data_IF_364298289972
#
_entry.id   IF_364298289972
#
_cell.length_a   1.000
_cell.length_b   1.000
_cell.length_c   1.000
_cell.angle_alpha   90.00
_cell.angle_beta   90.00
_cell.angle_gamma   90.00
#
_symmetry.space_group_name_H-M   'P 1'
#
loop_
_entity.id
_entity.type
_entity.pdbx_description
1 polymer ?
#
# COMPACT_ATOMS: atom_id res chain seq x y z
N UNK A 1 -41.37 -4.73 -12.49
CA UNK A 1 -39.75 -4.41 -13.27
C UNK A 1 -39.60 -3.80 -13.49
N UNK A 2 -38.66 -3.51 -12.02
CA UNK A 2 -37.93 -1.69 -11.73
C UNK A 2 -36.79 -1.73 -13.12
N UNK A 3 -37.01 -1.13 -13.41
CA UNK A 3 -35.82 -0.64 -14.94
C UNK A 3 -34.80 0.49 -14.19
N UNK A 4 -33.59 -0.19 -13.66
CA UNK A 4 -32.43 0.74 -13.11
C UNK A 4 -32.12 1.39 -14.26
N UNK A 5 -32.50 2.90 -14.45
CA UNK A 5 -32.03 3.46 -15.61
C UNK A 5 -31.29 4.71 -14.71
N UNK A 6 -30.34 4.33 -14.55
CA UNK A 6 -29.19 4.74 -14.03
C UNK A 6 -27.64 4.41 -14.14
N UNK A 7 -27.58 3.72 -15.44
CA UNK A 7 -26.01 3.08 -15.05
C UNK A 7 -25.33 3.34 -16.97
N UNK A 8 -25.74 4.23 -17.75
CA UNK A 8 -25.15 4.24 -18.84
C UNK A 8 -24.25 5.34 -19.01
N UNK A 9 -23.78 5.61 -18.11
CA UNK A 9 -22.43 6.91 -17.74
C UNK A 9 -21.47 7.10 -16.53
N UNK A 10 -21.79 6.03 -15.58
CA UNK A 10 -21.00 6.16 -14.51
C UNK A 10 -20.15 4.61 -13.95
N UNK A 11 -18.83 4.82 -13.85
CA UNK A 11 -18.40 3.58 -13.82
C UNK A 11 -19.12 2.85 -12.52
N UNK A 12 -19.08 1.64 -12.84
CA UNK A 12 -19.04 0.53 -11.35
C UNK A 12 -17.86 0.81 -10.21
N UNK A 13 -19.12 1.04 -8.87
CA UNK A 13 -19.14 1.62 -7.83
C UNK A 13 -16.98 0.88 -7.45
N UNK A 14 -17.46 -0.27 -7.48
CA UNK A 14 -16.24 -0.96 -7.25
C UNK A 14 -15.10 -0.88 -7.65
N UNK A 15 -14.87 -0.78 -9.06
CA UNK A 15 -13.61 -0.29 -9.92
C UNK A 15 -13.26 1.54 -9.25
N UNK A 16 -14.78 2.02 -9.26
CA UNK A 16 -14.20 3.77 -8.85
C UNK A 16 -13.36 3.77 -7.49
N UNK A 17 -14.22 2.66 -6.34
CA UNK A 17 -13.13 2.31 -4.82
C UNK A 17 -12.24 1.75 -5.66
N UNK A 18 -11.69 1.11 -6.16
CA UNK A 18 -10.83 0.07 -6.73
C UNK A 18 -9.16 1.14 -6.59
N UNK A 19 -9.95 2.08 -7.53
CA UNK A 19 -8.77 2.91 -8.03
C UNK A 19 -8.45 4.09 -7.60
N UNK A 20 -9.48 4.57 -6.66
CA UNK A 20 -9.54 5.78 -5.69
C UNK A 20 -8.76 5.11 -4.35
N UNK A 21 -8.85 4.06 -3.95
CA UNK A 21 -8.07 3.10 -3.16
C UNK A 21 -6.13 2.86 -2.72
N UNK A 22 -6.34 2.41 -4.12
CA UNK A 22 -4.78 2.36 -4.97
C UNK A 22 -3.91 3.53 -4.67
N UNK A 23 -4.75 4.55 -5.51
CA UNK A 23 -4.20 5.89 -5.61
C UNK A 23 -3.67 6.40 -4.31
N UNK A 24 -5.25 6.31 -2.99
CA UNK A 24 -5.22 6.79 -1.24
C UNK A 24 -3.68 6.26 -0.69
N UNK A 25 -3.21 4.50 -1.09
CA UNK A 25 -2.12 4.15 -0.86
C UNK A 25 -1.12 4.62 -0.97
N UNK A 26 -0.87 4.80 -2.18
CA UNK A 26 0.81 5.55 -2.69
C UNK A 26 0.52 6.37 -2.23
N UNK A 27 -0.24 7.62 -2.29
CA UNK A 27 0.13 9.28 -1.43
C UNK A 27 -0.19 9.20 -0.38
N UNK A 28 -0.45 8.15 0.57
CA UNK A 28 -0.14 8.47 2.17
C UNK A 28 0.88 8.24 2.58
N UNK A 29 1.66 7.17 2.05
CA UNK A 29 3.01 6.74 2.45
C UNK A 29 4.16 6.50 1.83
N UNK A 30 4.97 7.16 2.27
CA UNK A 30 6.59 7.34 1.87
C UNK A 30 7.14 5.79 1.61
N UNK A 31 7.27 5.07 2.90
CA UNK A 31 7.40 3.56 3.20
C UNK A 31 6.31 2.64 2.15
N UNK A 32 5.83 2.63 2.10
CA UNK A 32 4.99 2.30 0.80
C UNK A 32 5.33 2.49 -0.35
N UNK A 33 5.78 3.64 -0.88
CA UNK A 33 6.28 3.73 -2.10
C UNK A 33 7.47 2.95 -2.57
N UNK A 34 8.39 3.63 -1.59
CA UNK A 34 9.37 2.57 -1.31
C UNK A 34 9.59 1.11 -1.42
N UNK A 35 8.74 0.22 -0.42
CA UNK A 35 8.97 -0.95 -0.52
C UNK A 35 8.20 -1.58 -2.07
N UNK A 36 7.17 -0.68 -2.95
CA UNK A 36 6.84 -0.76 -3.98
C UNK A 36 7.52 -0.60 -4.85
N UNK A 37 8.84 0.42 -4.97
CA UNK A 37 9.46 0.74 -5.60
C UNK A 37 10.67 -0.63 -6.24
N UNK A 38 11.05 -0.88 -4.65
CA UNK A 38 12.32 -2.15 -4.59
C UNK A 38 11.58 -3.55 -5.36
N UNK A 39 10.22 -3.51 -4.87
CA UNK A 39 9.64 -4.56 -5.35
C UNK A 39 9.40 -5.09 -6.87
N UNK A 40 9.21 -4.01 -7.33
CA UNK A 40 9.28 -3.94 -8.81
C UNK A 40 10.30 -3.89 -9.55
N UNK A 41 11.18 -2.97 -9.22
CA UNK A 41 12.64 -3.00 -9.66
C UNK A 41 12.93 -4.24 -9.92
N UNK A 42 13.11 -5.73 -8.54
CA UNK A 42 12.94 -6.69 -9.01
C UNK A 42 12.66 -7.77 -9.77
N UNK A 43 11.47 -7.22 -10.08
CA UNK A 43 10.73 -8.12 -10.45
C UNK A 43 10.63 -8.15 -12.20
N UNK A 44 11.07 -6.41 -12.40
CA UNK A 44 10.97 -5.53 -13.59
C UNK A 44 12.31 -5.34 -14.37
N UNK A 45 13.85 -6.28 -14.27
CA UNK A 45 14.52 -5.95 -14.19
C UNK A 45 15.33 -4.70 -14.01
N UNK A 46 14.79 -4.11 -12.91
CA UNK A 46 15.08 -2.73 -12.62
C UNK A 46 14.44 -1.67 -13.26
N UNK A 47 13.54 -1.74 -13.71
CA UNK A 47 12.46 -0.84 -14.43
C UNK A 47 11.95 -0.22 -13.20
N UNK A 48 11.51 1.19 -13.61
CA UNK A 48 10.82 1.56 -12.71
C UNK A 48 9.00 1.65 -12.33
N UNK A 49 8.32 1.91 -11.50
CA UNK A 49 6.92 1.60 -11.53
C UNK A 49 6.09 3.60 -12.44
N UNK A 50 5.34 2.90 -12.76
CA UNK A 50 4.62 4.16 -13.56
C UNK A 50 3.62 4.64 -12.56
N UNK A 51 3.33 5.76 -12.30
CA UNK A 51 3.06 6.88 -11.45
C UNK A 51 1.30 6.86 -11.57
N UNK A 52 0.63 6.15 -10.56
CA UNK A 52 -0.71 5.67 -10.91
C UNK A 52 -1.45 7.65 -10.99
N UNK A 53 -2.08 7.81 -11.93
CA UNK A 53 -2.65 9.04 -11.95
C UNK A 53 -3.83 9.36 -10.84
N UNK A 54 -3.72 10.23 -10.31
CA UNK A 54 -5.29 10.89 -9.21
C UNK A 54 -6.09 10.82 -10.58
N UNK A 55 -7.36 10.27 -10.22
CA UNK A 55 -8.53 10.18 -10.89
C UNK A 55 -9.54 11.60 -10.17
N UNK A 56 -9.67 12.43 -11.30
CA UNK A 56 -10.73 13.76 -10.72
C UNK A 56 -12.39 13.32 -10.97
N UNK A 57 -12.47 13.59 -10.03
CA UNK A 57 -14.13 13.21 -9.95
C UNK A 57 -15.34 13.41 -10.61
N UNK A 58 -15.08 14.67 -11.63
CA UNK A 58 -15.77 15.33 -12.64
C UNK A 58 -15.48 14.88 -14.31
N UNK A 59 -14.17 13.97 -14.14
CA UNK A 59 -13.90 14.00 -15.16
C UNK A 59 -13.35 12.60 -16.16
N UNK A 60 -14.42 11.82 -15.99
CA UNK A 60 -14.28 10.61 -16.18
C UNK A 60 -13.01 9.73 -17.42
N UNK A 61 -12.82 10.74 -17.88
CA UNK A 61 -11.74 10.15 -19.25
C UNK A 61 -10.10 10.11 -18.01
N UNK A 62 -10.08 10.52 -16.94
CA UNK A 62 -8.99 10.39 -15.91
C UNK A 62 -9.01 8.86 -15.59
N UNK A 63 -10.15 8.29 -15.55
CA UNK A 63 -10.34 6.85 -15.20
C UNK A 63 -9.46 6.02 -15.77
N UNK A 64 -9.83 6.26 -17.60
CA UNK A 64 -8.64 5.55 -18.25
C UNK A 64 -7.62 5.30 -17.89
N UNK A 65 -6.77 6.13 -18.22
CA UNK A 65 -5.44 5.93 -18.01
C UNK A 65 -4.73 5.51 -16.47
N UNK A 66 -5.14 5.74 -15.54
CA UNK A 66 -5.41 5.12 -14.44
C UNK A 66 -5.55 3.33 -14.10
N UNK A 67 -6.47 3.51 -14.84
CA UNK A 67 -7.19 1.94 -14.96
C UNK A 67 -6.09 0.96 -15.71
N UNK A 68 -5.12 1.98 -16.95
CA UNK A 68 -4.58 1.28 -17.97
C UNK A 68 -3.35 1.04 -16.82
N UNK A 69 -2.47 2.15 -15.93
CA UNK A 69 -1.46 1.97 -15.04
C UNK A 69 -1.66 0.61 -14.35
N UNK A 70 -2.94 0.56 -13.78
CA UNK A 70 -3.23 -0.72 -12.70
C UNK A 70 -2.97 -1.61 -13.17
N UNK A 71 -3.60 -1.97 -14.38
CA UNK A 71 -3.42 -3.04 -14.79
C UNK A 71 -2.19 -3.87 -15.79
N UNK A 72 -1.40 -2.90 -16.07
CA UNK A 72 0.11 -3.09 -16.61
C UNK A 72 0.99 -3.29 -15.15
N UNK A 73 0.52 -2.97 -13.27
CA UNK A 73 1.63 -3.44 -12.58
C UNK A 73 0.64 -4.47 -11.52
N UNK A 74 -0.83 -4.91 -12.54
CA UNK A 74 -1.44 -5.94 -11.44
C UNK A 74 -0.65 -6.91 -10.55
N UNK A 75 0.27 -7.59 -11.62
CA UNK A 75 0.71 -8.74 -10.63
C UNK A 75 1.72 -8.14 -9.50
N UNK A 76 2.38 -7.22 -9.26
CA UNK A 76 3.18 -6.78 -8.81
C UNK A 76 2.02 -5.76 -6.88
N UNK A 77 1.20 -5.47 -7.60
CA UNK A 77 0.28 -5.13 -6.93
C UNK A 77 -0.54 -5.74 -5.96
N UNK A 78 -0.85 -7.40 -6.98
CA UNK A 78 -1.94 -8.33 -5.92
C UNK A 78 -0.36 -9.26 -5.28
N UNK A 79 0.63 -9.48 -5.58
CA UNK A 79 1.65 -9.74 -4.73
C UNK A 79 1.81 -9.02 -3.68
N UNK A 80 1.86 -7.80 -3.32
CA UNK A 80 2.17 -7.20 -2.35
C UNK A 80 1.03 -6.89 -1.45
N UNK A 81 -0.04 -7.43 -1.75
CA UNK A 81 -1.42 -7.22 -1.01
C UNK A 81 -1.18 -8.85 -0.65
N UNK A 82 -0.65 -9.83 -0.76
CA UNK A 82 -0.94 -11.31 -0.58
C UNK A 82 0.18 -11.20 0.74
N UNK A 83 1.40 -10.68 0.96
CA UNK A 83 2.10 -10.15 1.78
C UNK A 83 1.60 -9.93 3.03
N UNK A 84 0.56 -8.99 3.04
CA UNK A 84 -0.04 -8.23 3.99
C UNK A 84 -0.91 -9.31 4.74
N UNK A 85 -1.88 -9.66 3.84
CA UNK A 85 -2.71 -11.06 4.23
C UNK A 85 -2.25 -11.90 4.86
N UNK A 86 -0.96 -12.23 4.16
CA UNK A 86 -0.18 -13.74 4.51
C UNK A 86 0.23 -13.22 6.11
N UNK A 87 0.81 -12.22 6.15
CA UNK A 87 0.80 -11.83 7.75
C UNK A 87 0.00 -11.77 8.99
N UNK A 88 -1.30 -10.87 8.41
CA UNK A 88 -2.30 -11.34 9.03
C UNK A 88 -2.93 -12.87 9.71
N UNK A 89 -2.61 -13.22 8.73
CA UNK A 89 -3.02 -15.16 8.83
C UNK A 89 -1.92 -15.93 9.68
N UNK A 90 -0.44 -15.29 9.57
CA UNK A 90 0.58 -15.73 10.50
C UNK A 90 -0.26 -15.63 11.78
N UNK A 91 -0.34 -14.47 11.83
CA UNK A 91 -0.70 -13.91 13.08
C UNK A 91 -1.58 -14.53 14.04
N UNK A 92 -2.75 -14.78 13.28
CA UNK A 92 -3.95 -15.36 13.65
C UNK A 92 -3.50 -16.88 14.02
N UNK A 93 -3.12 -17.32 12.79
CA UNK A 93 -2.43 -18.93 13.32
C UNK A 93 -1.53 -19.08 14.32
N UNK A 94 -0.53 -18.11 14.39
CA UNK A 94 -0.09 -17.86 15.86
C UNK A 94 -0.19 -17.93 16.76
N UNK A 95 -1.69 -17.25 17.42
CA UNK A 95 -2.50 -16.85 18.55
C UNK A 95 -3.64 -18.58 18.56
N UNK A 96 -3.77 -18.75 17.48
CA UNK A 96 -4.50 -20.00 17.74
C UNK A 96 -3.94 -21.34 18.31
N UNK A 97 -2.42 -21.61 17.71
CA UNK A 97 -1.21 -22.58 18.79
C UNK A 97 -0.94 -22.18 20.06
N UNK A 98 -1.68 -21.02 20.19
CA UNK A 98 -1.66 -20.78 22.19
C UNK A 98 -2.97 -20.47 22.98
N UNK A 99 -3.75 -21.68 21.93
CA UNK A 99 -5.37 -21.95 22.30
C UNK A 99 -5.60 -20.10 22.54
N UNK A 100 -5.40 -18.91 22.32
CA UNK A 100 -6.19 -17.80 21.87
C UNK A 100 -6.91 -17.37 20.74
N UNK A 101 -7.58 -16.97 21.01
CA UNK A 101 -8.58 -15.49 19.61
C UNK A 101 -8.11 -14.50 19.35
N UNK A 102 -8.02 -13.89 18.50
CA UNK A 102 -7.50 -12.72 18.10
C UNK A 102 -8.61 -11.70 18.97
N UNK A 103 -10.20 -12.09 18.99
CA UNK A 103 -11.12 -11.09 19.82
C UNK A 103 -10.81 -11.04 20.97
N UNK A 104 -9.89 -11.66 22.09
CA UNK A 104 -9.60 -12.06 23.19
C UNK A 104 -8.49 -12.13 23.51
N UNK A 105 -7.73 -12.00 22.69
CA UNK A 105 -5.61 -11.97 23.17
C UNK A 105 -6.05 -10.38 23.64
N UNK A 106 -5.37 -9.89 24.82
CA UNK A 106 -4.94 -8.74 25.31
C UNK A 106 -3.53 -8.72 24.73
N UNK A 107 -3.53 -7.42 24.38
CA UNK A 107 -2.21 -7.04 24.27
C UNK A 107 -1.15 -6.36 25.14
N UNK A 108 -0.24 -7.08 25.68
CA UNK A 108 0.42 -6.57 26.79
C UNK A 108 0.61 -4.94 26.42
N UNK A 109 0.23 -4.29 28.20
CA UNK A 109 0.62 -2.93 28.28
C UNK A 109 1.58 -2.04 27.54
N UNK A 110 2.72 -2.83 27.67
CA UNK A 110 4.06 -2.09 27.22
C UNK A 110 4.07 -1.94 25.57
N UNK A 111 3.18 -2.59 24.69
CA UNK A 111 2.69 -2.28 23.34
C UNK A 111 2.08 -1.79 22.98
N UNK A 112 0.54 -1.46 24.22
CA UNK A 112 -0.21 -0.45 23.71
C UNK A 112 -0.07 0.35 23.88
N UNK A 113 0.49 0.86 25.14
CA UNK A 113 0.77 2.47 25.36
C UNK A 113 2.04 2.81 24.16
N UNK A 114 2.83 2.32 23.18
CA UNK A 114 3.42 2.30 22.48
C UNK A 114 2.35 2.84 20.81
N UNK A 115 1.09 2.14 20.83
CA UNK A 115 0.27 2.75 20.11
C UNK A 115 0.21 3.97 19.76
N UNK A 116 -0.01 4.81 18.83
CA UNK A 116 0.15 6.03 18.29
C UNK A 116 1.26 7.05 18.57
N UNK A 117 2.32 6.36 19.39
CA UNK A 117 3.35 7.04 19.79
C UNK A 117 4.43 7.00 18.29
N UNK A 118 5.43 7.61 18.71
CA UNK A 118 6.37 7.66 17.29
C UNK A 118 7.21 6.83 17.46
N UNK A 119 7.50 6.26 18.71
CA UNK A 119 8.31 5.32 19.74
C UNK A 119 8.73 4.08 18.33
N UNK A 120 7.22 3.54 18.52
CA UNK A 120 7.51 2.55 17.49
C UNK A 120 8.08 2.55 15.92
N UNK A 121 8.37 4.04 15.65
CA UNK A 121 8.99 4.15 15.08
C UNK A 121 10.81 4.88 14.47
N UNK A 122 10.96 5.34 16.02
CA UNK A 122 12.03 5.44 16.28
C UNK A 122 13.48 4.11 16.48
N UNK A 123 12.44 3.15 16.85
CA UNK A 123 13.86 1.85 16.98
C UNK A 123 14.65 1.28 15.46
N UNK A 124 13.56 1.46 14.42
CA UNK A 124 13.76 1.54 13.20
C UNK A 124 14.73 2.13 12.86
N UNK A 125 15.59 3.20 13.33
CA UNK A 125 15.94 4.17 12.75
C UNK A 125 17.71 4.05 13.77
N UNK A 126 17.63 3.27 14.72
CA UNK A 126 19.08 2.82 15.25
C UNK A 126 20.08 1.66 15.04
N UNK A 127 19.01 0.74 14.46
CA UNK A 127 19.65 -0.43 14.00
C UNK A 127 20.34 0.08 11.79
N UNK A 128 20.24 0.63 11.76
CA UNK A 128 21.00 1.77 10.59
C UNK A 128 22.43 2.33 10.63
N UNK A 129 22.66 2.92 11.90
CA UNK A 129 23.66 3.59 12.45
C UNK A 129 25.02 2.32 12.84
N UNK A 130 25.53 1.48 12.01
CA UNK A 130 26.87 1.25 12.27
C UNK A 130 27.40 0.71 10.91
N UNK A 131 28.26 1.45 10.47
CA UNK A 131 28.96 0.52 8.70
C UNK A 131 28.36 1.19 7.44
N UNK A 132 28.99 2.28 6.98
CA UNK A 132 28.98 2.59 4.98
C UNK A 132 27.84 3.35 5.11
N UNK A 133 28.50 4.75 5.11
CA UNK A 133 28.11 6.10 3.99
C UNK A 133 27.87 5.81 2.70
N UNK A 134 26.84 5.60 2.19
CA UNK A 134 26.62 6.17 1.14
C UNK A 134 25.65 7.15 0.77
N UNK A 135 25.97 8.15 0.28
CA UNK A 135 25.18 10.14 0.26
C UNK A 135 23.45 9.31 0.46
N UNK A 136 22.39 9.97 1.02
CA UNK A 136 21.48 10.13 0.62
C UNK A 136 20.99 11.40 -0.37
N UNK A 137 21.12 11.23 -1.98
CA UNK A 137 20.87 12.14 -3.08
C UNK A 137 19.81 11.84 -3.51
N UNK A 138 18.82 10.48 -3.02
CA UNK A 138 17.54 10.32 -3.53
C UNK A 138 16.70 11.12 -3.19
N UNK A 139 16.44 12.46 -2.18
CA UNK A 139 15.04 12.84 -1.76
C UNK A 139 14.78 14.00 -2.46
N UNK A 140 15.66 14.10 -3.55
CA UNK A 140 14.45 15.04 -4.99
C UNK A 140 14.30 14.27 -5.99
N UNK A 141 14.42 12.80 -5.93
CA UNK A 141 13.62 12.09 -6.70
C UNK A 141 12.03 11.43 -5.98
N UNK A 142 12.21 11.68 -4.86
CA UNK A 142 10.58 11.34 -3.88
C UNK A 142 9.60 12.11 -4.13
N UNK A 143 10.09 13.48 -4.62
CA UNK A 143 9.37 14.58 -4.81
C UNK A 143 8.92 14.38 -6.56
N UNK A 144 9.54 13.82 -7.64
CA UNK A 144 8.81 13.20 -8.81
C UNK A 144 7.72 12.40 -9.19
N UNK A 145 7.98 11.80 -8.08
CA UNK A 145 6.50 10.94 -8.05
C UNK A 145 5.04 11.28 -7.24
N UNK A 146 4.97 12.87 -7.31
CA UNK A 146 3.65 13.53 -7.41
C UNK A 146 3.20 14.31 -8.38
#
# INVERSE_FOLDING_TARGET
MVTLHASDGTLPRNIDYMVRETYSWFSHSSKSQLAYKRLYETMNDGKTPLQITRVCDTRWLSVEPAVTRILKQWDILRSHSQVTVNSILCVRSGLQRRETCCYSYELPRSVTSKIGTMQAYSDSYKEGTSSSASRIEDADDVISFL
#
